data_IF_293510253459
#
_entry.id   IF_293510253459
#
_cell.length_a   1.000
_cell.length_b   1.000
_cell.length_c   1.000
_cell.angle_alpha   90.00
_cell.angle_beta   90.00
_cell.angle_gamma   90.00
#
_symmetry.space_group_name_H-M   'P 1'
#
loop_
_entity.id
_entity.type
_entity.pdbx_description
1 polymer ?
#
# COMPACT_ATOMS: atom_id res chain seq x y z
N UNK A 1 -31.91 -9.22 11.16
CA UNK A 1 -30.21 -9.35 11.44
C UNK A 1 -29.69 -8.70 10.31
N UNK A 2 -28.72 -7.87 10.63
CA UNK A 2 -27.70 -7.27 9.54
C UNK A 2 -26.34 -8.66 9.40
N UNK A 3 -26.12 -9.00 8.64
CA UNK A 3 -25.15 -9.77 8.53
C UNK A 3 -24.11 -9.05 8.45
N UNK A 4 -23.47 -8.91 9.52
CA UNK A 4 -22.07 -8.15 9.35
C UNK A 4 -20.98 -9.32 9.43
N UNK A 5 -20.67 -8.21 7.55
CA UNK A 5 -19.72 -9.06 7.54
C UNK A 5 -18.25 -9.20 8.05
N UNK A 6 -17.43 -9.73 7.90
CA UNK A 6 -16.26 -10.96 7.90
C UNK A 6 -15.38 -9.61 8.15
N UNK A 7 -15.29 -9.05 6.53
CA UNK A 7 -14.07 -8.06 6.09
C UNK A 7 -14.58 -6.69 5.76
N UNK A 8 -14.32 -5.42 5.75
CA UNK A 8 -15.13 -4.42 4.97
C UNK A 8 -15.53 -4.47 3.50
N UNK A 9 -16.41 -3.84 3.16
CA UNK A 9 -16.73 -4.10 1.06
C UNK A 9 -15.55 -2.81 0.73
N UNK A 10 -15.23 -3.37 -0.32
CA UNK A 10 -14.48 -2.11 -1.17
C UNK A 10 -15.22 -1.00 -1.68
N UNK A 11 -14.32 0.06 -2.35
CA UNK A 11 -14.39 1.28 -2.36
C UNK A 11 -15.35 2.02 -1.46
N UNK A 12 -15.64 2.11 -0.09
CA UNK A 12 -15.25 2.61 1.38
C UNK A 12 -14.43 3.12 1.81
N UNK A 13 -14.61 4.18 2.68
CA UNK A 13 -14.14 4.85 3.68
C UNK A 13 -14.10 4.46 4.84
N UNK A 14 -12.59 4.02 5.69
CA UNK A 14 -12.75 4.01 6.64
C UNK A 14 -12.19 4.68 6.98
N UNK A 15 -11.69 4.41 8.77
CA UNK A 15 -10.80 4.77 9.52
C UNK A 15 -9.75 3.98 9.27
N UNK A 16 -8.33 3.97 9.81
CA UNK A 16 -7.53 2.86 10.06
C UNK A 16 -6.32 3.03 11.02
N UNK A 17 -5.91 2.27 12.05
CA UNK A 17 -5.12 2.52 13.07
C UNK A 17 -4.16 1.38 13.37
N UNK A 18 -2.85 1.47 13.03
CA UNK A 18 -1.71 0.24 13.23
C UNK A 18 -2.23 -0.56 14.70
N UNK A 19 -2.29 -1.69 14.61
CA UNK A 19 -1.94 -1.99 16.01
C UNK A 19 -0.71 -3.04 16.88
N UNK A 20 0.14 -2.31 17.21
CA UNK A 20 1.42 -3.20 17.25
C UNK A 20 1.73 -4.45 18.38
N UNK A 21 1.00 -3.86 19.05
CA UNK A 21 0.74 -5.49 19.95
C UNK A 21 0.05 -6.43 18.95
N UNK A 22 -1.35 -6.23 18.31
CA UNK A 22 -1.46 -7.63 17.63
C UNK A 22 -0.83 -8.21 16.38
N UNK A 23 -0.16 -6.96 15.71
CA UNK A 23 0.69 -7.64 14.95
C UNK A 23 1.90 -8.43 15.49
N UNK A 24 2.61 -8.16 16.96
CA UNK A 24 3.85 -8.97 17.87
C UNK A 24 3.02 -10.18 18.18
N UNK A 25 1.68 -9.99 18.18
CA UNK A 25 0.96 -11.49 18.77
C UNK A 25 0.43 -12.06 17.30
N UNK A 26 0.80 -11.90 16.30
CA UNK A 26 0.25 -12.73 15.03
C UNK A 26 1.60 -12.62 14.78
N UNK A 27 2.71 -12.64 14.30
CA UNK A 27 3.76 -12.73 14.62
C UNK A 27 4.62 -13.73 15.68
N UNK A 28 3.96 -14.30 16.45
CA UNK A 28 4.43 -15.05 17.64
C UNK A 28 5.45 -13.92 18.44
N UNK A 29 5.43 -12.79 18.50
CA UNK A 29 6.94 -12.15 18.65
C UNK A 29 6.63 -11.43 20.12
N UNK A 30 6.70 -12.75 21.07
CA UNK A 30 6.66 -12.49 22.67
C UNK A 30 7.80 -11.80 23.17
N UNK A 31 8.34 -11.62 23.48
CA UNK A 31 9.93 -11.17 24.32
C UNK A 31 9.33 -9.76 25.17
N UNK A 32 9.66 -9.60 25.95
CA UNK A 32 8.87 -8.47 27.03
C UNK A 32 9.40 -6.98 26.61
N UNK A 33 10.61 -6.75 25.55
CA UNK A 33 11.26 -5.62 25.39
C UNK A 33 10.35 -4.95 24.26
N UNK A 34 10.10 -6.05 22.94
CA UNK A 34 9.33 -5.58 22.09
C UNK A 34 8.27 -5.67 22.64
N UNK A 35 7.44 -6.18 23.47
CA UNK A 35 6.18 -5.51 23.69
C UNK A 35 6.16 -4.61 24.17
N UNK A 36 7.11 -4.08 25.69
CA UNK A 36 7.60 -2.99 26.11
C UNK A 36 7.36 -1.91 25.40
N UNK A 37 8.38 -1.94 23.88
CA UNK A 37 8.14 -0.85 22.75
C UNK A 37 6.74 -0.83 21.93
N UNK A 38 6.13 -1.72 21.68
CA UNK A 38 4.89 -2.15 20.98
C UNK A 38 3.86 -0.85 22.12
N UNK A 39 3.72 -0.98 23.12
CA UNK A 39 3.03 -0.47 24.40
C UNK A 39 3.25 0.88 24.41
N UNK A 40 4.71 1.66 23.90
CA UNK A 40 4.82 2.94 23.80
C UNK A 40 4.37 3.84 22.80
N UNK A 41 4.31 2.76 21.42
CA UNK A 41 4.00 3.37 20.18
C UNK A 41 2.64 3.70 20.30
N UNK A 42 2.41 5.32 19.92
CA UNK A 42 1.04 5.24 19.34
C UNK A 42 1.14 5.77 18.37
N UNK A 43 0.29 5.02 17.59
CA UNK A 43 -0.11 5.05 16.35
C UNK A 43 -0.52 5.83 15.94
N UNK A 44 -1.31 6.77 15.42
CA UNK A 44 -2.43 7.77 14.90
C UNK A 44 -3.44 6.78 13.88
N UNK A 45 -4.32 7.99 14.01
CA UNK A 45 -5.76 7.17 13.35
C UNK A 45 -5.67 7.80 11.86
N UNK A 46 -5.67 6.66 10.90
CA UNK A 46 -5.94 7.52 9.59
C UNK A 46 -7.07 7.61 8.83
N UNK A 47 -7.74 8.53 7.68
CA UNK A 47 -8.39 8.27 7.19
C UNK A 47 -8.14 7.18 5.87
N UNK A 48 -9.09 6.17 5.19
CA UNK A 48 -8.22 5.82 3.87
C UNK A 48 -9.68 5.20 3.24
N UNK A 49 -9.62 4.74 1.80
CA UNK A 49 -10.21 4.51 1.28
C UNK A 49 -9.78 2.83 0.75
N UNK A 50 -10.47 1.93 0.91
CA UNK A 50 -10.11 0.90 1.02
C UNK A 50 -10.99 0.69 -0.59
N UNK A 51 -9.89 0.14 -1.15
CA UNK A 51 -10.01 -0.86 -3.10
C UNK A 51 -10.19 -2.15 -2.33
N UNK A 52 -9.38 -2.99 -3.13
CA UNK A 52 -9.93 -4.10 -3.49
C UNK A 52 -9.27 -4.99 -2.44
N UNK A 53 -9.80 -5.89 -1.65
CA UNK A 53 -9.05 -7.22 -0.37
C UNK A 53 -8.14 -8.16 -1.71
N UNK A 54 -6.96 -8.20 -1.44
CA UNK A 54 -5.96 -8.84 -1.69
C UNK A 54 -6.30 -10.30 -1.75
N UNK A 55 -7.15 -10.62 -0.55
CA UNK A 55 -7.19 -12.06 -0.38
C UNK A 55 -8.71 -12.24 -0.03
N UNK A 56 -9.18 -13.54 -0.43
CA UNK A 56 -10.47 -13.73 -0.65
C UNK A 56 -10.94 -14.11 1.29
N UNK A 57 -11.44 -13.64 1.57
CA UNK A 57 -12.33 -13.64 2.72
C UNK A 57 -12.87 -15.79 3.01
N UNK A 58 -12.06 -15.97 4.08
CA UNK A 58 -12.13 -17.32 4.19
C UNK A 58 -12.94 -17.29 5.58
N UNK A 59 -13.54 -18.54 6.32
CA UNK A 59 -13.84 -18.28 7.61
C UNK A 59 -12.55 -18.98 8.24
N UNK A 60 -12.12 -18.22 9.63
CA UNK A 60 -10.74 -18.17 10.31
C UNK A 60 -10.22 -17.41 10.27
N UNK A 61 -9.84 -17.04 8.97
CA UNK A 61 -9.02 -15.35 8.78
C UNK A 61 -8.95 -15.06 10.23
N UNK A 62 -7.59 -14.44 10.59
CA UNK A 62 -7.17 -13.60 11.54
C UNK A 62 -7.50 -12.03 10.88
N UNK A 63 -6.85 -11.74 9.81
CA UNK A 63 -6.96 -10.79 9.32
C UNK A 63 -7.35 -11.28 7.65
N UNK A 64 -7.29 -9.91 6.74
CA UNK A 64 -7.40 -9.82 5.47
C UNK A 64 -6.08 -8.93 5.13
N UNK A 65 -5.48 -8.99 3.83
CA UNK A 65 -5.06 -7.63 3.32
C UNK A 65 -5.86 -7.16 2.28
N UNK A 66 -5.47 -5.82 2.53
CA UNK A 66 -6.05 -4.68 1.46
C UNK A 66 -4.73 -3.89 0.79
N UNK A 67 -4.99 -3.37 -0.01
CA UNK A 67 -4.77 -2.12 -0.66
C UNK A 67 -5.54 -1.09 -0.07
N UNK A 68 -4.78 -0.03 0.42
CA UNK A 68 -5.62 0.99 0.80
C UNK A 68 -4.90 2.46 0.07
N UNK A 69 -5.82 3.75 -0.26
CA UNK A 69 -5.76 5.10 0.00
C UNK A 69 -6.03 5.87 0.70
N UNK A 70 -4.77 6.28 1.70
CA UNK A 70 -4.73 7.19 2.54
C UNK A 70 -5.22 8.34 2.00
N UNK A 71 -6.30 9.32 3.26
CA UNK A 71 -6.79 10.07 2.16
C UNK A 71 -6.10 11.39 3.48
N UNK A 72 -5.73 12.61 2.18
CA UNK A 72 -4.81 13.59 2.74
C UNK A 72 -6.33 15.12 2.86
N UNK A 73 -5.81 15.69 4.09
CA UNK A 73 -6.73 16.89 4.32
C UNK A 73 -6.27 17.98 3.72
N UNK A 74 -4.97 17.87 3.02
CA UNK A 74 -4.27 19.02 2.26
C UNK A 74 -3.53 18.52 1.25
N UNK A 75 -2.84 19.16 0.28
CA UNK A 75 -2.52 18.67 -1.39
C UNK A 75 -1.35 17.83 -0.68
N UNK A 76 -1.12 16.93 -1.72
CA UNK A 76 0.08 16.01 -1.79
C UNK A 76 1.55 16.86 -1.89
N UNK A 77 2.54 16.15 -0.58
CA UNK A 77 3.98 16.49 -0.87
C UNK A 77 3.93 15.82 -2.42
N UNK A 78 5.28 16.97 -3.28
CA UNK A 78 5.73 16.85 -4.19
C UNK A 78 6.75 15.48 -4.33
N UNK A 79 7.25 14.33 -5.07
CA UNK A 79 7.92 13.41 -5.38
C UNK A 79 8.54 13.77 -6.97
N UNK A 80 9.19 14.84 -6.52
CA UNK A 80 10.21 15.75 -7.89
C UNK A 80 10.66 14.07 -8.53
N UNK A 81 11.49 13.51 -7.96
CA UNK A 81 12.01 12.05 -8.63
C UNK A 81 11.16 10.72 -9.43
N UNK A 82 9.49 11.10 -9.15
CA UNK A 82 9.04 10.42 -9.40
C UNK A 82 8.05 11.28 -10.51
N UNK A 83 8.51 12.77 -10.95
CA UNK A 83 7.63 13.86 -11.87
C UNK A 83 6.27 13.89 -11.10
N UNK A 84 5.97 13.75 -10.06
CA UNK A 84 4.71 13.79 -9.24
C UNK A 84 4.87 15.21 -8.46
N UNK A 85 3.41 15.93 -8.88
CA UNK A 85 3.64 17.53 -8.43
C UNK A 85 1.81 17.80 -7.24
N UNK A 86 1.97 18.83 -6.30
CA UNK A 86 1.25 18.90 -5.32
C UNK A 86 -0.25 19.05 -5.83
N UNK A 87 -0.73 19.05 -7.02
CA UNK A 87 -1.57 19.09 -7.57
C UNK A 87 -1.93 18.28 -8.52
N UNK A 88 -1.38 16.55 -8.43
CA UNK A 88 -2.00 15.43 -8.41
C UNK A 88 -2.60 14.86 -7.46
N UNK A 89 -4.44 15.24 -7.24
CA UNK A 89 -4.90 15.26 -6.39
C UNK A 89 -6.32 15.30 -6.72
N UNK A 90 -7.52 14.68 -5.86
CA UNK A 90 -8.92 14.66 -7.02
C UNK A 90 -9.69 14.61 -5.43
N UNK A 91 -10.45 15.61 -5.46
CA UNK A 91 -11.08 16.78 -3.77
C UNK A 91 -12.07 15.45 -4.04
N UNK A 92 -12.40 15.37 -2.44
CA UNK A 92 -13.89 14.94 -2.20
C UNK A 92 -14.76 15.65 -2.04
N UNK A 93 -15.86 15.63 -2.40
CA UNK A 93 -17.34 16.46 -2.23
C UNK A 93 -17.58 16.59 -0.75
N UNK A 94 -17.82 17.38 0.05
CA UNK A 94 -18.08 19.01 -0.42
C UNK A 94 -17.00 19.29 -0.63
N UNK A 95 -15.43 19.09 -0.56
CA UNK A 95 -14.39 20.06 -1.20
C UNK A 95 -14.65 20.17 -2.68
N UNK A 96 -14.33 21.51 -2.80
CA UNK A 96 -14.26 22.15 -4.31
C UNK A 96 -12.87 22.53 -4.76
N UNK A 97 -12.05 22.63 -3.38
CA UNK A 97 -10.91 23.63 -3.44
C UNK A 97 -9.64 22.57 -3.69
N UNK A 98 -9.83 22.84 -5.21
CA UNK A 98 -8.22 22.33 -6.54
C UNK A 98 -7.34 23.45 -7.04
N UNK A 99 -6.55 23.76 -6.96
CA UNK A 99 -5.59 24.63 -7.81
C UNK A 99 -5.71 24.72 -9.36
N UNK A 100 -6.13 23.04 -9.50
CA UNK A 100 -6.95 23.62 -11.23
C UNK A 100 -8.12 23.50 -11.54
N UNK A 101 -9.13 23.41 -10.73
CA UNK A 101 -10.35 23.18 -10.27
C UNK A 101 -10.93 22.08 -11.04
N UNK A 102 -10.54 20.71 -10.51
CA UNK A 102 -11.01 19.26 -10.89
C UNK A 102 -12.24 19.26 -10.10
N UNK A 103 -12.98 18.23 -10.79
CA UNK A 103 -14.22 17.83 -10.36
C UNK A 103 -14.10 16.93 -8.96
N UNK A 104 -15.00 17.31 -8.27
CA UNK A 104 -14.72 16.75 -6.83
C UNK A 104 -15.32 14.89 -7.39
N UNK A 105 -14.86 13.89 -6.71
CA UNK A 105 -16.00 12.26 -6.29
C UNK A 105 -17.13 12.85 -5.24
N UNK A 106 -18.23 12.09 -5.79
CA UNK A 106 -19.15 12.36 -4.59
C UNK A 106 -19.19 10.55 -3.87
N UNK A 107 -19.19 10.77 -3.17
CA UNK A 107 -19.40 10.02 -2.11
C UNK A 107 -21.16 9.76 -1.42
N UNK A 108 -21.51 8.77 -1.20
CA UNK A 108 -22.69 8.29 -0.83
C UNK A 108 -22.70 7.76 0.73
N UNK A 109 -23.39 8.00 2.23
CA UNK A 109 -24.09 9.10 1.70
C UNK A 109 -22.65 10.82 2.02
N UNK A 110 -23.22 11.56 2.50
CA UNK A 110 -22.61 12.74 2.44
C UNK A 110 -21.20 12.02 2.88
N UNK A 111 -19.74 13.12 1.76
CA UNK A 111 -18.54 12.78 3.13
C UNK A 111 -18.57 14.21 3.92
N UNK A 112 -18.23 13.38 5.44
CA UNK A 112 -17.77 14.43 6.63
C UNK A 112 -16.94 15.68 6.50
N UNK A 113 -16.10 15.40 5.65
CA UNK A 113 -15.07 16.49 5.88
C UNK A 113 -15.11 17.30 4.76
N UNK A 114 -14.97 18.66 4.74
CA UNK A 114 -14.89 19.56 3.24
C UNK A 114 -13.97 19.68 2.85
N UNK A 115 -12.44 19.22 3.82
CA UNK A 115 -10.42 19.60 2.57
C UNK A 115 -9.98 18.21 2.54
N UNK A 116 -10.83 17.08 2.06
CA UNK A 116 -10.10 16.01 1.78
C UNK A 116 -10.12 15.59 0.16
N UNK A 117 -8.95 15.11 0.09
CA UNK A 117 -8.63 14.48 -1.19
C UNK A 117 -7.71 13.11 -1.27
N UNK A 118 -8.46 12.51 -2.72
CA UNK A 118 -7.62 11.26 -3.05
C UNK A 118 -5.91 11.86 -3.59
N UNK A 119 -5.19 11.49 -2.89
CA UNK A 119 -3.20 11.51 -4.01
C UNK A 119 -3.16 10.61 -4.61
N UNK A 120 -2.62 11.01 -6.22
CA UNK A 120 -2.23 9.75 -7.00
C UNK A 120 -0.96 9.64 -6.19
N UNK A 121 -1.02 7.41 -6.45
CA UNK A 121 0.02 6.96 -6.32
C UNK A 121 0.55 6.93 -4.58
N UNK A 122 -0.62 7.04 -3.54
CA UNK A 122 -0.30 7.23 -2.58
C UNK A 122 -0.71 5.58 -1.81
N UNK A 123 -0.88 4.57 -1.98
CA UNK A 123 -1.34 3.29 -1.95
C UNK A 123 -0.36 2.68 -1.23
N UNK A 124 -0.93 2.00 0.31
CA UNK A 124 -0.09 1.74 1.30
C UNK A 124 -0.64 -0.26 1.20
N UNK A 125 -0.33 -0.93 1.36
CA UNK A 125 -0.59 -2.25 1.67
C UNK A 125 -0.62 -2.81 3.04
N UNK A 126 -1.94 -2.84 3.57
CA UNK A 126 -2.17 -3.34 5.13
C UNK A 126 -2.95 -4.58 5.12
N UNK A 127 -2.97 -5.08 6.23
CA UNK A 127 -3.25 -6.25 7.14
C UNK A 127 -4.69 -5.92 7.85
N UNK A 128 -5.71 -6.05 7.39
CA UNK A 128 -6.94 -5.29 7.90
C UNK A 128 -7.31 -6.64 9.44
N UNK A 129 -7.47 -6.19 10.51
CA UNK A 129 -8.02 -7.23 11.40
C UNK A 129 -9.25 -6.94 11.63
N UNK A 130 -9.42 -8.89 11.23
CA UNK A 130 -10.97 -9.62 11.09
C UNK A 130 -11.38 -9.01 12.80
N UNK A 131 -12.71 -8.78 12.86
CA UNK A 131 -13.75 -8.65 14.03
C UNK A 131 -14.24 -9.42 14.58
N UNK A 132 -14.46 -10.06 15.45
CA UNK A 132 -15.64 -10.75 15.64
C UNK A 132 -17.33 -10.69 15.91
N UNK A 133 -17.77 -9.15 16.15
CA UNK A 133 -18.02 -8.36 15.62
C UNK A 133 -18.87 -7.83 14.55
N UNK A 134 -17.97 -8.20 13.32
CA UNK A 134 -17.99 -7.94 12.00
C UNK A 134 -17.85 -6.60 11.57
N UNK A 135 -18.02 -6.38 10.37
CA UNK A 135 -18.18 -4.97 9.93
C UNK A 135 -19.03 -4.34 9.34
N UNK A 136 -20.23 -3.26 10.15
CA UNK A 136 -20.97 -2.73 9.87
C UNK A 136 -21.07 -1.67 9.02
N UNK A 137 -21.99 -1.68 7.67
CA UNK A 137 -21.93 -0.94 6.17
C UNK A 137 -22.89 0.07 6.23
N UNK A 138 -23.78 -0.24 7.29
CA UNK A 138 -25.27 0.92 7.64
C UNK A 138 -24.62 1.79 7.35
N UNK A 139 -25.03 3.07 6.81
CA UNK A 139 -24.25 4.37 6.62
C UNK A 139 -22.83 4.78 6.58
N UNK A 140 -22.02 3.74 5.82
CA UNK A 140 -20.70 3.85 5.85
C UNK A 140 -20.54 4.57 4.59
N UNK A 141 -19.74 5.48 4.14
CA UNK A 141 -19.14 6.11 3.14
C UNK A 141 -18.74 5.66 2.19
N UNK A 142 -19.29 5.81 0.75
CA UNK A 142 -18.53 4.60 -0.02
C UNK A 142 -18.88 5.16 -1.14
N UNK A 143 -17.89 5.12 -2.26
CA UNK A 143 -18.06 5.26 -3.78
C UNK A 143 -18.73 4.64 -4.22
N UNK A 144 -19.79 4.95 -4.90
CA UNK A 144 -20.96 4.51 -6.19
C UNK A 144 -19.91 3.83 -7.02
N UNK A 145 -20.01 2.53 -8.09
CA UNK A 145 -19.17 1.85 -9.03
C UNK A 145 -19.09 3.16 -10.18
N UNK A 146 -19.79 3.95 -10.24
CA UNK A 146 -19.91 5.39 -11.64
C UNK A 146 -18.41 6.38 -11.01
N UNK A 147 -18.84 6.65 -9.63
CA UNK A 147 -17.97 7.35 -9.00
C UNK A 147 -16.18 7.11 -8.59
N UNK A 148 -16.42 5.89 -8.42
CA UNK A 148 -15.34 5.35 -8.02
C UNK A 148 -14.32 4.89 -10.19
N UNK A 149 -15.11 4.47 -10.39
CA UNK A 149 -14.32 4.61 -12.32
C UNK A 149 -14.44 6.57 -12.74
N UNK A 150 -15.11 7.18 -12.18
CA UNK A 150 -14.99 8.29 -12.23
C UNK A 150 -13.26 9.07 -12.00
N UNK A 151 -13.23 8.61 -10.23
CA UNK A 151 -11.85 8.36 -9.79
C UNK A 151 -10.70 8.34 -11.00
N UNK A 152 -10.87 7.25 -11.04
CA UNK A 152 -9.73 6.44 -11.98
C UNK A 152 -9.55 7.05 -13.06
N UNK A 153 -10.22 7.65 -13.57
CA UNK A 153 -10.04 8.90 -15.23
C UNK A 153 -9.70 9.81 -14.76
N UNK A 154 -10.40 10.47 -13.91
CA UNK A 154 -9.80 11.66 -13.21
C UNK A 154 -8.52 12.14 -12.99
N UNK A 155 -7.78 10.57 -13.16
CA UNK A 155 -6.30 10.58 -12.44
C UNK A 155 -5.35 10.02 -14.04
N UNK A 156 -6.57 10.34 -14.89
CA UNK A 156 -5.24 9.63 -16.31
C UNK A 156 -4.38 10.51 -16.79
N UNK A 157 -4.92 11.73 -17.21
CA UNK A 157 -4.49 13.26 -17.01
C UNK A 157 -2.66 12.98 -16.45
N UNK A 158 -2.47 12.63 -15.03
CA UNK A 158 -1.53 12.53 -14.41
C UNK A 158 -0.82 11.26 -14.38
N UNK A 159 -1.27 10.24 -14.84
CA UNK A 159 -0.44 9.41 -15.13
C UNK A 159 0.45 9.12 -16.27
N UNK A 160 -0.46 9.93 -17.51
CA UNK A 160 0.45 10.79 -19.00
C UNK A 160 1.56 11.88 -18.24
N UNK A 161 1.19 12.62 -17.37
CA UNK A 161 2.07 13.29 -17.08
C UNK A 161 3.68 12.82 -16.44
N UNK A 162 3.22 11.58 -15.31
CA UNK A 162 4.27 10.92 -14.57
C UNK A 162 5.10 10.24 -15.88
N UNK A 163 4.33 9.63 -16.32
CA UNK A 163 4.79 8.66 -18.05
C UNK A 163 5.80 9.61 -19.00
N UNK A 164 5.20 11.01 -19.06
CA UNK A 164 6.29 11.87 -19.69
C UNK A 164 7.76 12.07 -19.10
N UNK A 165 7.17 12.35 -17.79
CA UNK A 165 8.38 12.47 -16.79
C UNK A 165 9.67 11.58 -16.92
N UNK A 166 8.51 10.52 -17.07
CA UNK A 166 10.13 9.13 -17.34
C UNK A 166 10.55 8.98 -18.26
N UNK A 167 9.71 9.13 -19.55
CA UNK A 167 10.33 9.20 -20.89
C UNK A 167 11.20 10.03 -21.40
N UNK A 168 11.51 11.55 -20.57
CA UNK A 168 12.02 12.86 -20.81
C UNK A 168 13.28 12.27 -20.09
N UNK A 169 13.57 11.56 -18.77
CA UNK A 169 14.17 11.10 -17.97
C UNK A 169 15.17 10.42 -18.93
N UNK A 170 14.57 9.09 -19.55
CA UNK A 170 15.05 8.21 -20.40
C UNK A 170 16.18 8.87 -21.20
N UNK A 171 15.27 9.50 -21.87
CA UNK A 171 16.07 10.50 -22.83
C UNK A 171 17.00 11.16 -22.92
N UNK A 172 17.53 11.60 -21.33
CA UNK A 172 18.47 12.57 -21.33
C UNK A 172 19.15 11.58 -21.01
N UNK A 173 19.19 10.51 -20.01
CA UNK A 173 20.43 9.39 -19.68
C UNK A 173 20.80 9.02 -20.73
N UNK A 174 20.06 8.44 -22.01
CA UNK A 174 20.92 7.95 -23.21
C UNK A 174 21.70 9.54 -24.22
N UNK A 175 21.01 10.27 -24.02
CA UNK A 175 21.73 11.27 -24.75
C UNK A 175 23.08 11.95 -23.44
N UNK A 176 23.16 11.53 -22.34
CA UNK A 176 24.76 11.66 -21.52
C UNK A 176 25.47 10.85 -22.29
N UNK A 177 24.83 9.04 -22.26
CA UNK A 177 25.49 8.18 -23.05
C UNK A 177 26.40 7.94 -23.74
N UNK A 178 25.83 9.29 -24.88
CA UNK A 178 26.58 9.03 -26.45
C UNK A 178 27.26 10.16 -26.35
N UNK A 179 27.47 11.54 -25.70
CA UNK A 179 28.33 12.32 -25.73
C UNK A 179 30.13 11.77 -24.73
N UNK A 180 29.88 10.56 -23.87
CA UNK A 180 31.36 9.96 -23.70
C UNK A 180 31.61 9.01 -24.91
N UNK A 181 33.04 9.52 -25.77
CA UNK A 181 33.12 8.24 -27.16
C UNK A 181 33.92 7.04 -26.52
N UNK A 182 33.98 7.00 -24.91
CA UNK A 182 35.05 6.09 -24.77
C UNK A 182 34.48 4.51 -23.99
N UNK A 183 33.22 4.39 -24.03
CA UNK A 183 33.03 2.79 -23.77
C UNK A 183 32.16 2.42 -25.14
N UNK A 184 32.20 2.16 -26.60
CA UNK A 184 31.80 0.98 -27.41
C UNK A 184 32.00 0.42 -27.69
N UNK A 185 31.93 -0.82 -26.47
CA UNK A 185 32.41 -2.53 -26.61
C UNK A 185 31.78 -2.90 -25.15
N UNK A 186 30.47 -3.66 -25.26
CA UNK A 186 30.04 -4.56 -25.82
C UNK A 186 28.14 -4.48 -25.22
N UNK A 187 27.38 -4.56 -26.60
CA UNK A 187 26.12 -5.33 -25.73
C UNK A 187 25.35 -4.77 -27.01
N UNK A 188 25.26 -5.71 -28.05
CA UNK A 188 24.18 -5.95 -28.97
C UNK A 188 23.67 -7.50 -28.10
N UNK A 189 22.35 -7.74 -28.63
CA UNK A 189 20.95 -8.87 -27.77
C UNK A 189 20.73 -8.29 -26.42
N UNK A 190 19.26 -8.72 -26.17
CA UNK A 190 18.45 -8.27 -26.79
C UNK A 190 16.68 -7.52 -25.88
N UNK A 191 15.75 -7.14 -26.98
CA UNK A 191 15.05 -6.42 -26.08
C UNK A 191 14.17 -7.54 -25.73
N UNK A 192 12.90 -6.20 -24.65
CA UNK A 192 11.38 -6.63 -24.77
C UNK A 192 11.07 -6.91 -23.22
N UNK A 193 10.72 -6.09 -22.39
CA UNK A 193 9.69 -6.51 -21.41
C UNK A 193 8.97 -5.33 -21.41
N UNK A 194 7.34 -5.51 -21.25
CA UNK A 194 6.45 -4.58 -21.42
C UNK A 194 6.07 -4.39 -20.20
N UNK A 195 5.30 -3.07 -20.30
CA UNK A 195 4.83 -2.16 -19.23
C UNK A 195 3.88 -3.31 -18.15
N UNK A 196 4.11 -3.68 -17.00
CA UNK A 196 3.39 -4.19 -15.67
C UNK A 196 3.38 -2.71 -14.46
N UNK A 197 2.42 -2.68 -14.02
CA UNK A 197 2.30 -1.64 -12.70
C UNK A 197 3.43 -2.18 -11.94
N UNK A 198 4.54 -1.13 -11.69
CA UNK A 198 5.52 -1.56 -10.67
C UNK A 198 4.38 -2.10 -9.25
N UNK A 199 4.16 -3.02 -8.89
CA UNK A 199 3.80 -2.97 -7.22
C UNK A 199 5.27 -2.73 -6.78
N UNK A 200 5.00 -1.61 -5.73
CA UNK A 200 5.93 -1.25 -4.79
C UNK A 200 6.31 -2.63 -3.65
N UNK A 201 7.23 -3.32 -3.81
CA UNK A 201 7.67 -4.54 -3.25
C UNK A 201 9.21 -4.19 -3.35
N UNK A 202 9.27 -2.64 -2.54
CA UNK A 202 11.14 -1.90 -2.91
C UNK A 202 11.73 -2.99 -1.69
N UNK A 203 12.08 -3.71 -1.98
CA UNK A 203 12.96 -4.63 -1.22
C UNK A 203 13.60 -3.96 -0.36
N UNK A 204 13.26 -3.98 1.14
CA UNK A 204 13.48 -3.54 2.32
C UNK A 204 15.32 -4.46 2.20
N UNK A 205 16.23 -3.45 2.41
CA UNK A 205 17.45 -3.81 2.25
C UNK A 205 17.65 -4.05 4.18
N UNK A 206 18.34 -5.60 4.05
CA UNK A 206 18.21 -6.50 5.50
C UNK A 206 19.48 -5.21 6.57
N UNK A 207 19.84 -4.40 6.30
CA UNK A 207 20.03 -3.42 7.03
C UNK A 207 19.29 -2.49 7.76
N UNK A 208 17.82 -2.43 7.63
CA UNK A 208 17.08 -1.73 8.39
C UNK A 208 15.70 -1.81 9.08
N UNK A 209 15.94 -3.78 9.21
CA UNK A 209 14.91 -4.45 9.97
C UNK A 209 15.28 -4.97 11.12
N UNK A 210 14.37 -5.03 12.23
CA UNK A 210 14.17 -4.69 13.48
C UNK A 210 14.86 -6.06 14.12
N UNK A 211 15.63 -6.51 15.01
CA UNK A 211 16.27 -7.88 15.85
C UNK A 211 15.14 -8.98 15.75
N UNK A 212 13.99 -8.06 16.02
CA UNK A 212 12.61 -8.87 16.93
C UNK A 212 12.32 -9.82 15.22
N UNK A 213 12.40 -8.80 13.71
CA UNK A 213 11.67 -9.12 12.78
C UNK A 213 12.73 -10.45 12.43
N UNK A 214 14.39 -9.88 12.21
CA UNK A 214 15.17 -11.19 11.63
C UNK A 214 14.66 -12.12 12.23
N UNK A 215 14.66 -12.30 13.55
CA UNK A 215 14.49 -13.56 13.97
C UNK A 215 13.01 -14.12 14.02
N UNK A 216 12.19 -13.96 13.44
CA UNK A 216 10.59 -14.28 12.97
C UNK A 216 10.95 -14.84 11.80
N UNK A 217 11.98 -14.03 10.70
CA UNK A 217 12.43 -14.12 9.40
C UNK A 217 12.91 -15.58 9.21
N UNK A 218 14.13 -15.85 10.67
CA UNK A 218 15.08 -16.97 10.79
C UNK A 218 14.43 -18.48 11.06
N UNK A 219 13.21 -18.04 12.29
CA UNK A 219 12.45 -18.72 12.23
C UNK A 219 11.16 -19.42 11.45
N UNK A 220 10.59 -18.72 10.15
CA UNK A 220 9.74 -18.92 9.55
C UNK A 220 10.51 -19.79 7.87
N UNK A 221 12.18 -19.63 8.24
CA UNK A 221 13.02 -20.27 7.04
C UNK A 221 12.95 -19.25 5.87
N UNK A 222 12.44 -17.98 6.44
CA UNK A 222 12.70 -17.20 5.36
C UNK A 222 14.40 -16.73 5.28
N UNK A 223 15.04 -16.64 4.02
CA UNK A 223 16.41 -16.35 3.39
C UNK A 223 16.31 -14.51 3.32
N UNK A 224 17.09 -14.27 4.11
CA UNK A 224 16.92 -12.54 4.06
C UNK A 224 18.23 -12.25 4.03
N UNK A 225 18.67 -13.21 2.82
CA UNK A 225 20.06 -12.69 2.23
C UNK A 225 21.31 -13.54 1.91
N UNK A 226 21.36 -13.76 0.23
CA UNK A 226 22.12 -13.22 -0.73
C UNK A 226 22.15 -13.64 -2.18
N UNK A 227 22.30 -12.38 -2.76
CA UNK A 227 21.86 -12.50 -4.20
C UNK A 227 22.68 -13.90 -4.70
N UNK A 228 21.38 -14.81 -5.40
CA UNK A 228 21.76 -15.80 -5.95
C UNK A 228 22.43 -15.25 -6.96
N UNK A 229 23.47 -15.33 -7.66
CA UNK A 229 24.50 -15.54 -8.87
C UNK A 229 24.20 -16.84 -9.46
N UNK A 230 23.11 -16.64 -10.49
CA UNK A 230 22.90 -18.13 -11.22
C UNK A 230 24.01 -17.91 -11.81
N UNK A 231 25.01 -19.09 -10.90
CA UNK A 231 26.07 -19.76 -11.88
C UNK A 231 25.59 -21.33 -11.95
N UNK A 232 25.27 -21.03 -13.76
CA UNK A 232 24.67 -22.20 -14.36
C UNK A 232 25.36 -23.72 -14.25
N UNK A 233 25.12 -24.78 -13.04
CA UNK A 233 26.11 -26.01 -13.81
C UNK A 233 24.39 -26.98 -14.12
N UNK A 234 24.68 -27.70 -15.03
CA UNK A 234 23.35 -29.00 -14.75
C UNK A 234 22.97 -30.21 -14.36
N UNK A 235 21.98 -30.68 -14.02
CA UNK A 235 21.72 -32.28 -14.56
C UNK A 235 20.72 -32.37 -13.50
N UNK A 236 19.69 -33.05 -13.21
CA UNK A 236 18.72 -33.77 -14.15
C UNK A 236 17.58 -34.46 -13.19
N UNK A 237 16.38 -34.83 -14.16
CA UNK A 237 15.31 -34.45 -13.74
C UNK A 237 14.47 -35.32 -12.85
N UNK A 238 13.78 -35.31 -12.03
CA UNK A 238 12.06 -36.14 -11.46
C UNK A 238 11.88 -34.97 -10.53
N UNK A 239 9.90 -35.17 -11.56
CA UNK A 239 8.87 -34.47 -10.65
C UNK A 239 8.63 -33.41 -9.83
N UNK A 240 7.30 -32.56 -9.89
CA UNK A 240 6.53 -32.39 -11.09
C UNK A 240 5.80 -30.79 -10.54
N UNK A 241 5.50 -30.37 -11.57
CA UNK A 241 4.49 -29.38 -11.51
C UNK A 241 3.87 -28.78 -10.17
N UNK A 242 4.32 -27.31 -9.90
CA UNK A 242 3.45 -27.36 -8.87
C UNK A 242 4.24 -25.63 -8.36
N UNK A 243 3.68 -24.68 -7.89
CA UNK A 243 4.35 -23.62 -7.47
C UNK A 243 4.66 -22.08 -8.34
N UNK A 244 3.64 -21.99 -9.26
CA UNK A 244 2.86 -20.94 -9.74
C UNK A 244 1.88 -20.56 -9.85
N UNK A 245 1.00 -20.72 -8.55
CA UNK A 245 -0.81 -20.53 -8.58
C UNK A 245 0.01 -19.29 -7.83
N UNK A 246 -0.69 -18.34 -7.88
CA UNK A 246 -0.83 -16.93 -7.71
C UNK A 246 -1.33 -16.81 -6.28
N UNK A 247 -0.91 -16.88 -4.83
CA UNK A 247 -1.62 -17.23 -4.01
C UNK A 247 -2.66 -16.39 -3.19
N UNK A 248 -4.07 -17.06 -4.02
CA UNK A 248 -5.44 -16.43 -4.30
C UNK A 248 -6.13 -16.17 -3.07
N UNK A 249 -5.58 -17.38 -1.89
CA UNK A 249 -6.09 -18.05 -0.85
C UNK A 249 -5.50 -17.15 0.36
N UNK A 250 -4.23 -16.52 -0.09
CA UNK A 250 -3.36 -15.99 1.27
C UNK A 250 -3.07 -17.37 2.30
N UNK A 251 -2.78 -18.46 1.71
CA UNK A 251 -2.37 -19.46 2.33
C UNK A 251 -0.85 -19.69 2.48
N UNK A 252 -0.67 -19.57 1.35
CA UNK A 252 1.16 -19.79 1.66
C UNK A 252 1.81 -18.78 2.35
N UNK A 253 3.02 -19.43 3.12
CA UNK A 253 3.91 -17.92 4.00
C UNK A 253 4.33 -17.12 3.22
N UNK A 254 3.62 -16.43 2.94
CA UNK A 254 4.51 -14.78 2.28
C UNK A 254 5.43 -14.28 3.06
N UNK A 255 6.83 -14.44 2.67
CA UNK A 255 7.94 -14.00 3.80
C UNK A 255 7.71 -12.85 3.95
N UNK A 256 6.90 -11.93 2.89
CA UNK A 256 6.84 -9.94 3.23
C UNK A 256 5.19 -9.79 4.16
N UNK A 257 4.68 -10.50 4.46
CA UNK A 257 3.25 -10.99 5.75
C UNK A 257 3.81 -10.20 6.72
N UNK A 258 4.91 -10.53 7.38
CA UNK A 258 5.55 -10.16 8.76
C UNK A 258 5.88 -8.41 8.66
N UNK A 259 6.56 -7.97 7.48
CA UNK A 259 6.03 -6.97 6.73
C UNK A 259 4.61 -5.83 6.32
N UNK A 260 3.98 -6.37 6.40
CA UNK A 260 2.88 -5.58 6.29
C UNK A 260 2.17 -5.58 7.47
N UNK A 261 1.98 -4.43 7.69
CA UNK A 261 1.14 -3.46 9.19
C UNK A 261 -0.01 -3.78 9.26
N UNK A 262 -0.37 -4.99 10.84
CA UNK A 262 -1.23 -4.71 10.62
C UNK A 262 -2.64 -3.56 11.33
N UNK A 263 -3.60 -3.39 10.47
CA UNK A 263 -4.30 -2.53 11.41
C UNK A 263 -5.48 -2.65 11.56
N UNK A 264 -6.22 -2.32 13.08
CA UNK A 264 -7.51 -2.44 13.43
C UNK A 264 -8.69 -1.01 12.03
N UNK A 265 -10.05 -1.30 11.96
CA UNK A 265 -10.49 -0.56 10.65
C UNK A 265 -12.03 -0.09 11.33
N UNK A 266 -12.36 1.02 11.40
CA UNK A 266 -13.43 1.60 11.63
C UNK A 266 -14.64 2.26 10.38
N UNK A 267 -16.02 1.84 10.10
CA UNK A 267 -16.47 2.30 8.94
C UNK A 267 -17.26 3.66 9.42
N UNK A 268 -17.25 4.01 10.13
CA UNK A 268 -17.60 4.82 10.89
C UNK A 268 -17.06 6.38 11.24
N UNK A 269 -16.90 6.87 9.79
CA UNK A 269 -15.35 7.78 10.22
C UNK A 269 -15.59 9.16 10.32
N UNK A 270 -17.16 9.46 10.88
CA UNK A 270 -17.36 10.81 11.21
C UNK A 270 -17.21 10.61 12.88
N UNK A 271 -17.67 9.38 13.55
CA UNK A 271 -17.41 9.67 15.03
C UNK A 271 -15.55 9.28 15.85
N UNK A 272 -15.14 8.96 15.30
CA UNK A 272 -13.99 8.89 15.73
C UNK A 272 -12.60 10.49 15.14
N UNK A 273 -13.20 10.90 14.36
CA UNK A 273 -11.97 11.87 13.51
C UNK A 273 -12.83 13.51 13.25
N UNK A 274 -11.87 14.37 13.20
CA UNK A 274 -12.13 15.57 12.88
C UNK A 274 -11.24 15.88 11.90
N UNK A 275 -12.37 16.93 11.11
CA UNK A 275 -11.34 17.42 9.96
C UNK A 275 -9.99 18.30 10.05
N UNK A 276 -9.96 18.85 11.25
CA UNK A 276 -8.86 19.50 11.76
C UNK A 276 -6.97 18.34 12.06
N UNK A 277 -7.79 17.32 12.40
CA UNK A 277 -7.10 15.94 13.35
C UNK A 277 -6.32 15.16 12.36
N UNK A 278 -7.16 15.01 10.60
CA UNK A 278 -6.39 13.92 9.73
C UNK A 278 -5.11 14.35 9.44
N UNK A 279 -4.60 12.91 10.23
CA UNK A 279 -3.18 12.73 9.88
C UNK A 279 -2.50 13.14 8.26
N UNK A 280 -1.43 13.66 7.73
CA UNK A 280 -0.89 13.51 6.62
C UNK A 280 -0.90 11.88 6.01
N UNK A 281 -0.94 11.69 4.50
CA UNK A 281 -0.33 10.01 4.43
C UNK A 281 0.83 10.15 4.22
N UNK A 282 1.89 10.91 4.44
CA UNK A 282 2.98 10.66 4.47
C UNK A 282 3.67 10.34 5.78
N UNK A 283 2.57 10.39 6.83
CA UNK A 283 3.15 10.32 8.43
C UNK A 283 2.68 8.54 8.53
N UNK A 284 1.73 7.89 7.67
CA UNK A 284 1.55 6.40 7.47
C UNK A 284 2.81 5.65 7.43
N UNK A 285 3.18 5.98 6.36
CA UNK A 285 4.03 5.43 5.78
C UNK A 285 5.07 5.61 6.72
N UNK A 286 5.48 6.36 7.58
CA UNK A 286 6.90 6.76 8.15
C UNK A 286 6.42 6.18 9.19
N UNK A 287 5.09 6.19 9.86
CA UNK A 287 4.73 5.38 11.39
C UNK A 287 5.00 3.46 11.12
N UNK A 288 4.91 3.14 10.04
CA UNK A 288 4.84 2.09 9.20
C UNK A 288 6.21 1.71 8.93
N UNK A 289 7.08 2.65 8.79
CA UNK A 289 8.73 2.33 8.50
C UNK A 289 9.43 2.09 9.75
N UNK A 290 8.75 3.03 10.61
CA UNK A 290 9.34 3.40 12.51
C UNK A 290 8.75 1.67 13.20
N UNK A 291 7.69 1.09 12.78
CA UNK A 291 7.21 0.04 13.40
C UNK A 291 7.96 -1.23 13.13
N UNK A 292 8.40 -1.03 11.45
CA UNK A 292 9.30 -2.57 10.90
C UNK A 292 10.46 -2.09 11.49
N UNK A 293 11.08 -1.08 11.83
CA UNK A 293 12.63 -0.89 12.16
C UNK A 293 12.79 -1.54 13.59
#
# INVERSE_FOLDING_TARGET
>A
MTDDLLVPLPCHYALIRLNPTAMLGDLRLDDAITLAEAEKFKPKTYLAFLLWPEDLPLPGMRWCRYSVEPIGATLRTPIQEQGITSDMVIPIAPNDSHPRGRIPVHPSPSFPFANCFHWIESNVTVRIRVREDGFVHDRAVSLSAEEHVALMRRFEEDYERIGNFYAEQEAQLHHCSLDNPQNLKTQTTAASQVGGAQQFTQGVSDEHLSAAYLRYAREEGIDLGRGSSIDGAPASPTSASDDDFVDLFGRAPDPTTGLIPLVDAWMDIDQHLSADSIPSPDELENEVEEMIQ
#
